data_IF_257687815631
#
_entry.id   IF_257687815631
#
_cell.length_a   1.000
_cell.length_b   1.000
_cell.length_c   1.000
_cell.angle_alpha   90.00
_cell.angle_beta   90.00
_cell.angle_gamma   90.00
#
_symmetry.space_group_name_H-M   'P 1'
#
loop_
_entity.id
_entity.type
_entity.pdbx_description
1 polymer ?
#
# COMPACT_ATOMS: atom_id res chain seq x y z
N UNK A 1 -41.84 -40.74 12.97
CA UNK A 1 -40.49 -40.81 12.27
C UNK A 1 -40.83 -39.70 11.20
N UNK A 2 -41.86 -39.14 11.16
CA UNK A 2 -41.52 -38.31 9.59
C UNK A 2 -41.11 -36.92 9.97
N UNK A 3 -40.86 -36.42 10.97
CA UNK A 3 -40.05 -34.92 11.38
C UNK A 3 -38.44 -34.83 11.06
N UNK A 4 -37.99 -36.27 11.32
CA UNK A 4 -36.90 -36.22 11.08
C UNK A 4 -36.35 -35.91 9.68
N UNK A 5 -36.79 -36.35 8.70
CA UNK A 5 -36.96 -36.92 7.53
C UNK A 5 -36.88 -35.02 6.72
N UNK A 6 -37.18 -34.56 7.14
CA UNK A 6 -37.42 -32.70 6.83
C UNK A 6 -36.24 -31.92 7.59
N UNK A 7 -35.65 -32.58 8.75
CA UNK A 7 -35.16 -31.82 9.32
C UNK A 7 -33.59 -32.19 8.53
N UNK A 8 -33.18 -33.14 7.68
CA UNK A 8 -31.78 -33.32 7.05
C UNK A 8 -31.39 -32.32 5.75
N UNK A 9 -32.87 -32.03 4.83
CA UNK A 9 -32.49 -31.01 4.14
C UNK A 9 -32.38 -29.61 4.48
N UNK A 10 -32.88 -29.24 5.46
CA UNK A 10 -32.96 -27.60 5.88
C UNK A 10 -31.45 -27.71 6.45
N UNK A 11 -30.73 -28.59 6.98
CA UNK A 11 -29.35 -28.47 7.75
C UNK A 11 -28.45 -28.03 6.31
N UNK A 12 -28.71 -28.82 5.38
CA UNK A 12 -27.89 -28.99 3.95
C UNK A 12 -28.00 -27.30 3.44
N UNK A 13 -28.91 -26.86 3.15
CA UNK A 13 -28.89 -25.70 2.45
C UNK A 13 -28.61 -24.44 3.55
N UNK A 14 -28.39 -24.73 4.98
CA UNK A 14 -27.64 -23.54 5.36
C UNK A 14 -26.52 -23.60 5.73
N UNK A 15 -25.71 -24.29 4.85
CA UNK A 15 -24.06 -24.36 4.38
C UNK A 15 -23.52 -23.83 2.94
N UNK A 16 -24.35 -23.74 2.40
CA UNK A 16 -24.22 -22.90 1.25
C UNK A 16 -23.76 -21.17 1.28
N UNK A 17 -23.83 -20.70 2.07
CA UNK A 17 -23.58 -19.11 2.51
C UNK A 17 -22.48 -18.85 3.01
N UNK A 18 -21.26 -19.29 2.36
CA UNK A 18 -19.84 -18.38 1.98
C UNK A 18 -18.73 -18.73 1.11
N UNK A 19 -19.61 -18.72 -0.11
CA UNK A 19 -18.73 -18.97 -1.83
C UNK A 19 -18.67 -17.74 -2.32
N UNK A 20 -18.81 -16.23 -1.65
CA UNK A 20 -18.73 -14.98 -2.47
C UNK A 20 -17.78 -14.05 -2.41
N UNK A 21 -16.37 -14.80 -1.47
CA UNK A 21 -15.40 -13.96 -0.96
C UNK A 21 -14.44 -14.16 -2.25
N UNK A 22 -14.19 -13.78 -3.16
CA UNK A 22 -13.15 -12.90 -3.95
C UNK A 22 -11.81 -12.60 -3.11
N UNK A 23 -11.04 -13.27 -3.00
CA UNK A 23 -9.75 -12.50 -2.32
C UNK A 23 -9.02 -12.11 -3.54
N UNK A 24 -9.09 -11.02 -3.48
CA UNK A 24 -8.41 -9.78 -4.42
C UNK A 24 -9.83 -8.66 -5.17
N UNK A 25 -9.30 -7.78 -5.40
CA UNK A 25 -9.88 -6.54 -6.17
C UNK A 25 -10.62 -6.99 -6.96
N UNK A 26 -11.21 -6.27 -8.31
CA UNK A 26 -11.24 -6.20 -9.39
C UNK A 26 -10.18 -5.85 -10.08
N UNK A 27 -9.54 -5.73 -11.07
CA UNK A 27 -8.53 -5.12 -11.61
C UNK A 27 -8.74 -4.67 -12.20
N UNK A 28 -8.08 -3.05 -12.64
CA UNK A 28 -8.31 -2.68 -13.97
C UNK A 28 -8.60 -3.22 -15.13
N UNK A 29 -9.41 -3.11 -16.08
CA UNK A 29 -9.53 -3.77 -17.21
C UNK A 29 -8.04 -4.06 -18.37
N UNK A 30 -7.28 -2.88 -18.49
CA UNK A 30 -5.89 -2.61 -18.50
C UNK A 30 -4.86 -3.15 -18.03
N UNK A 31 -4.93 -4.05 -16.90
CA UNK A 31 -3.96 -4.49 -15.95
C UNK A 31 -4.92 -5.82 -15.57
N UNK A 32 -6.31 -6.69 -16.01
CA UNK A 32 -6.84 -7.53 -15.93
C UNK A 32 -5.72 -9.23 -16.22
N UNK A 33 -4.98 -8.86 -17.26
CA UNK A 33 -4.17 -9.66 -17.73
C UNK A 33 -2.72 -9.96 -16.88
N UNK A 34 -2.19 -8.75 -16.12
CA UNK A 34 -1.35 -8.75 -15.12
C UNK A 34 -0.97 -9.79 -13.97
N UNK A 35 -0.14 -10.66 -13.51
CA UNK A 35 0.01 -11.61 -13.03
C UNK A 35 1.00 -11.43 -12.37
N UNK A 36 2.14 -11.00 -12.72
CA UNK A 36 3.45 -10.95 -12.40
C UNK A 36 3.83 -9.45 -12.51
N UNK A 37 4.77 -9.00 -11.34
CA UNK A 37 5.27 -7.67 -11.49
C UNK A 37 6.30 -7.76 -10.79
N UNK A 38 7.38 -6.88 -11.27
CA UNK A 38 8.86 -6.83 -10.68
C UNK A 38 8.80 -5.30 -10.20
N UNK A 39 9.78 -5.01 -8.93
CA UNK A 39 9.32 -3.62 -8.15
C UNK A 39 11.08 -3.44 -7.99
N UNK A 40 11.90 -2.65 -8.65
CA UNK A 40 12.98 -2.27 -8.55
C UNK A 40 12.97 -1.81 -7.37
N UNK A 41 14.03 -1.37 -6.68
CA UNK A 41 14.29 -0.03 -5.57
C UNK A 41 14.03 1.22 -5.99
N UNK A 42 12.59 1.94 -5.61
CA UNK A 42 12.52 3.32 -5.40
C UNK A 42 13.12 4.30 -5.48
N UNK A 43 13.54 5.17 -6.81
CA UNK A 43 13.96 6.14 -6.59
C UNK A 43 13.97 7.14 -5.41
N UNK A 44 15.03 7.57 -4.94
CA UNK A 44 15.18 8.78 -3.62
C UNK A 44 15.11 9.81 -3.94
N UNK A 45 14.30 10.63 -4.10
CA UNK A 45 14.59 12.10 -4.31
C UNK A 45 14.43 13.18 -3.26
N UNK A 46 14.81 12.62 -2.45
CA UNK A 46 14.47 13.59 -0.68
C UNK A 46 16.10 13.35 -0.37
N UNK A 47 16.05 14.10 0.72
CA UNK A 47 17.07 13.75 1.78
C UNK A 47 17.27 13.20 2.69
N UNK A 48 15.98 12.63 3.21
CA UNK A 48 16.54 11.36 3.75
C UNK A 48 16.64 9.96 3.65
N UNK A 49 18.03 9.57 4.40
CA UNK A 49 18.38 8.31 3.79
C UNK A 49 17.82 7.34 3.55
N UNK A 50 18.07 6.51 2.91
CA UNK A 50 17.36 4.81 3.19
C UNK A 50 15.72 4.92 2.81
N UNK A 51 15.47 6.18 2.66
CA UNK A 51 13.79 6.49 2.38
C UNK A 51 13.43 5.54 1.05
N UNK A 52 14.03 5.42 0.19
CA UNK A 52 13.78 5.14 -1.20
C UNK A 52 13.71 3.01 -1.13
N UNK A 53 14.39 2.72 -0.06
CA UNK A 53 14.33 0.93 0.40
C UNK A 53 13.37 0.90 1.46
N UNK A 54 12.84 1.91 2.84
CA UNK A 54 11.80 1.39 3.43
C UNK A 54 10.57 1.77 2.48
N UNK A 55 10.10 2.49 1.53
CA UNK A 55 8.94 3.05 0.55
C UNK A 55 9.06 1.21 0.03
N UNK A 56 9.97 1.19 -0.46
CA UNK A 56 9.96 -0.18 -1.28
C UNK A 56 9.59 -1.46 -0.72
N UNK A 57 10.43 -1.90 0.30
CA UNK A 57 10.43 -3.22 0.95
C UNK A 57 8.63 -2.57 1.74
N UNK A 58 8.08 -1.34 1.93
CA UNK A 58 6.83 -1.71 2.27
C UNK A 58 5.88 -1.92 1.21
N UNK A 59 6.32 -1.32 -0.26
CA UNK A 59 5.05 -1.59 -1.14
C UNK A 59 5.26 -3.42 -1.82
N UNK A 60 6.66 -3.86 -1.95
CA UNK A 60 6.59 -5.77 -1.82
C UNK A 60 6.06 -6.21 -0.86
N UNK A 61 6.80 -6.15 0.27
CA UNK A 61 5.38 -6.73 1.51
C UNK A 61 4.21 -6.51 1.46
N UNK A 62 3.59 -5.31 0.97
CA UNK A 62 2.17 -5.03 0.75
C UNK A 62 1.48 -5.80 -0.19
N UNK A 63 1.70 -5.70 -1.34
CA UNK A 63 1.57 -6.42 -2.72
C UNK A 63 1.45 -7.67 -2.33
N UNK A 64 2.56 -8.96 -1.50
CA UNK A 64 2.71 -10.17 -1.28
C UNK A 64 1.77 -10.36 -0.22
N UNK A 65 1.08 -9.27 0.86
CA UNK A 65 0.01 -9.64 1.28
C UNK A 65 -1.28 -9.39 0.75
N UNK A 66 -1.34 -8.63 -0.20
CA UNK A 66 -2.84 -8.29 -0.71
C UNK A 66 -2.58 -9.98 -1.49
N UNK A 67 -2.15 -10.34 -2.63
CA UNK A 67 -1.99 -11.26 -3.30
C UNK A 67 -2.28 -11.37 -4.89
N UNK A 68 -2.99 -10.26 -5.41
CA UNK A 68 -3.50 -9.79 -6.41
C UNK A 68 -2.52 -10.27 -7.17
N UNK A 69 -1.28 -9.86 -6.95
CA UNK A 69 0.17 -10.07 -7.72
C UNK A 69 1.29 -10.86 -6.96
N UNK A 70 1.75 -11.50 -7.87
CA UNK A 70 3.39 -12.44 -7.80
C UNK A 70 4.57 -11.29 -8.22
N UNK A 71 4.98 -10.91 -7.09
CA UNK A 71 6.77 -10.16 -7.00
C UNK A 71 7.35 -11.46 -7.55
N UNK A 72 8.29 -11.07 -8.55
CA UNK A 72 9.10 -11.93 -9.44
C UNK A 72 10.62 -10.88 -9.89
N UNK A 73 11.28 -11.46 -10.30
CA UNK A 73 12.75 -10.81 -10.89
C UNK A 73 12.21 -10.25 -12.23
N UNK A 74 12.66 -9.03 -13.08
CA UNK A 74 12.36 -8.10 -14.05
C UNK A 74 12.00 -9.06 -15.03
N UNK A 75 13.23 -10.02 -15.14
CA UNK A 75 13.27 -10.78 -16.59
C UNK A 75 12.01 -11.74 -16.58
N UNK A 76 10.99 -11.54 -15.20
CA UNK A 76 9.95 -12.64 -15.33
C UNK A 76 8.73 -12.06 -15.52
N UNK A 77 8.93 -10.73 -15.20
CA UNK A 77 7.59 -9.38 -14.95
C UNK A 77 6.94 -9.54 -16.37
N UNK A 78 5.56 -9.52 -15.91
CA UNK A 78 4.62 -8.78 -17.17
C UNK A 78 4.57 -7.68 -16.84
N UNK A 79 4.96 -6.82 -15.78
CA UNK A 79 4.71 -5.14 -15.65
C UNK A 79 5.96 -4.86 -14.64
N UNK A 80 6.57 -4.05 -14.98
CA UNK A 80 7.32 -3.25 -13.74
C UNK A 80 6.60 -2.05 -12.96
N UNK A 81 6.70 -1.97 -11.84
CA UNK A 81 6.48 -1.36 -10.86
C UNK A 81 7.57 0.23 -10.43
N UNK A 82 7.38 1.22 -11.18
CA UNK A 82 8.67 1.94 -11.28
C UNK A 82 8.17 2.93 -10.05
N UNK A 83 8.90 3.42 -8.95
CA UNK A 83 8.42 4.34 -8.26
C UNK A 83 9.83 5.30 -7.80
N UNK A 84 8.89 6.70 -7.66
CA UNK A 84 10.13 7.53 -7.41
C UNK A 84 9.44 8.50 -5.73
N UNK A 85 10.32 8.30 -4.60
CA UNK A 85 9.50 9.24 -3.13
C UNK A 85 10.28 10.21 -3.57
N UNK A 86 9.47 11.05 -3.71
CA UNK A 86 9.93 12.76 -4.35
C UNK A 86 9.42 13.71 -3.22
N UNK A 87 8.77 13.08 -2.40
CA UNK A 87 8.96 14.41 -1.19
C UNK A 87 8.75 13.63 0.13
N UNK A 88 9.22 14.45 1.44
CA UNK A 88 9.16 13.94 2.78
C UNK A 88 8.75 15.83 3.41
N UNK A 89 7.32 15.43 3.48
CA UNK A 89 6.89 16.92 4.62
C UNK A 89 6.26 16.63 6.13
N UNK A 90 7.07 17.34 6.84
CA UNK A 90 6.46 17.61 8.33
C UNK A 90 6.27 18.71 8.47
N UNK A 91 4.75 19.20 8.78
CA UNK A 91 4.15 20.25 9.24
C UNK A 91 3.08 20.33 10.52
N UNK A 92 2.89 21.53 11.49
CA UNK A 92 2.39 21.20 12.44
C UNK A 92 1.18 20.67 12.48
N UNK A 93 0.89 19.57 12.83
CA UNK A 93 -0.86 19.09 13.54
C UNK A 93 -1.67 20.14 14.33
N UNK A 94 -0.66 19.75 15.53
CA UNK A 94 -1.64 20.28 16.41
C UNK A 94 -0.64 21.12 17.41
N UNK A 95 -0.76 22.11 18.28
CA UNK A 95 -0.43 23.27 19.08
C UNK A 95 -0.72 22.45 20.45
N UNK A 96 0.42 22.67 21.58
CA UNK A 96 0.04 22.90 22.93
C UNK A 96 -1.23 23.80 23.54
N UNK A 97 -1.81 23.13 24.23
CA UNK A 97 -3.31 24.28 24.66
C UNK A 97 -3.04 25.27 24.50
N UNK A 98 -2.55 25.52 25.59
CA UNK A 98 -1.92 26.93 25.79
C UNK A 98 -1.01 28.05 25.35
N UNK A 99 -0.36 27.44 24.05
CA UNK A 99 0.89 27.88 23.55
C UNK A 99 0.91 27.73 22.10
N UNK A 100 0.12 28.41 21.59
CA UNK A 100 -0.02 28.32 20.22
C UNK A 100 1.55 28.21 19.15
N UNK A 101 2.52 28.52 19.89
CA UNK A 101 3.91 28.68 19.28
C UNK A 101 4.47 27.37 19.62
N UNK A 102 3.99 26.26 20.37
CA UNK A 102 4.50 24.54 20.83
C UNK A 102 3.79 23.68 20.36
N UNK A 103 4.47 23.58 19.12
CA UNK A 103 4.12 22.30 18.56
C UNK A 103 3.83 21.04 19.34
N UNK A 104 3.05 20.08 19.59
CA UNK A 104 2.86 19.17 20.58
C UNK A 104 2.92 17.45 19.46
N UNK A 105 2.40 18.00 18.23
CA UNK A 105 2.68 16.44 16.85
C UNK A 105 2.72 17.65 15.78
N UNK A 106 3.57 16.12 15.15
CA UNK A 106 4.16 16.91 13.59
C UNK A 106 3.02 15.86 13.14
N UNK A 107 2.86 16.30 11.57
CA UNK A 107 2.21 15.42 10.68
C UNK A 107 3.14 14.92 9.84
N UNK A 108 3.90 13.63 9.38
CA UNK A 108 4.92 13.37 8.67
C UNK A 108 3.69 13.27 7.28
N UNK A 109 4.14 13.61 5.75
CA UNK A 109 3.88 13.28 4.75
C UNK A 109 4.82 12.79 4.09
N UNK A 110 4.67 11.59 3.07
CA UNK A 110 5.32 10.84 2.20
C UNK A 110 4.37 11.45 0.67
N UNK A 111 5.71 11.62 -0.19
CA UNK A 111 4.82 11.37 -1.50
C UNK A 111 5.44 10.28 -2.11
N UNK A 112 4.82 9.90 -3.17
CA UNK A 112 5.33 8.83 -4.47
C UNK A 112 4.68 8.86 -5.47
N UNK A 113 5.59 9.38 -6.22
CA UNK A 113 5.06 9.25 -7.70
C UNK A 113 5.21 7.69 -8.14
N UNK A 114 4.32 7.13 -8.73
CA UNK A 114 4.75 5.45 -10.00
C UNK A 114 3.81 5.48 -10.90
N UNK A 115 4.64 4.39 -11.55
CA UNK A 115 4.29 3.81 -12.97
C UNK A 115 4.42 2.33 -13.26
N UNK A 116 3.41 1.91 -13.76
CA UNK A 116 3.42 0.73 -14.12
C UNK A 116 3.93 0.72 -15.35
N UNK A 117 5.13 -0.18 -16.34
CA UNK A 117 5.23 -0.66 -17.41
C UNK A 117 5.46 -1.73 -18.11
N UNK A 118 5.48 -1.69 -18.98
CA UNK A 118 5.38 -3.11 -19.56
C UNK A 118 6.70 -3.25 -20.41
N UNK A 119 7.38 -4.65 -19.87
CA UNK A 119 8.58 -4.50 -20.12
C UNK A 119 9.14 -4.77 -21.69
N UNK A 120 8.33 -5.69 -22.42
CA UNK A 120 8.48 -5.87 -23.53
C UNK A 120 8.92 -4.08 -24.56
N UNK A 121 7.88 -3.27 -24.38
CA UNK A 121 8.02 -2.26 -25.17
C UNK A 121 8.47 -0.83 -24.75
N UNK A 122 8.26 -0.80 -23.03
CA UNK A 122 8.34 0.23 -21.94
C UNK A 122 7.21 1.47 -21.99
N UNK A 123 6.41 0.79 -22.74
CA UNK A 123 5.02 1.63 -22.38
C UNK A 123 4.32 1.74 -21.13
N UNK A 124 3.94 2.74 -20.91
CA UNK A 124 3.00 3.18 -19.36
C UNK A 124 2.05 2.97 -19.16
N UNK A 125 1.58 1.75 -18.62
CA UNK A 125 0.25 0.97 -18.38
C UNK A 125 -0.31 1.54 -17.84
N UNK A 126 0.20 2.37 -16.20
CA UNK A 126 -0.85 3.08 -15.60
C UNK A 126 0.07 4.15 -14.62
N UNK A 127 0.20 5.17 -14.16
CA UNK A 127 0.86 6.21 -13.56
C UNK A 127 -0.27 6.56 -12.31
N UNK A 128 0.27 7.09 -11.29
CA UNK A 128 0.13 7.61 -10.36
C UNK A 128 1.09 8.23 -9.24
N UNK A 129 -0.21 8.88 -8.47
CA UNK A 129 0.31 9.74 -7.06
C UNK A 129 0.01 9.42 -5.87
N UNK A 130 0.82 8.36 -4.91
CA UNK A 130 0.21 7.89 -3.55
C UNK A 130 0.94 9.27 -2.62
N UNK A 131 -0.17 9.18 -1.48
CA UNK A 131 0.80 9.82 -0.01
C UNK A 131 0.30 8.70 0.77
N UNK A 132 1.22 9.18 1.87
CA UNK A 132 1.28 8.02 3.45
C UNK A 132 1.40 8.98 4.43
N UNK A 133 0.81 9.31 5.31
CA UNK A 133 1.09 10.06 6.82
C UNK A 133 0.65 9.94 8.00
N UNK A 134 1.95 10.20 8.82
CA UNK A 134 1.88 9.28 10.33
C UNK A 134 1.89 10.42 10.90
N UNK A 135 1.69 10.45 12.05
CA UNK A 135 1.79 11.71 13.20
C UNK A 135 2.85 11.48 14.84
N UNK A 136 4.03 12.26 14.36
CA UNK A 136 4.67 12.20 15.75
C UNK A 136 4.46 12.81 16.65
N UNK A 137 4.34 12.62 17.99
CA UNK A 137 4.46 13.18 19.35
C UNK A 137 5.72 13.40 19.38
N UNK A 138 6.03 14.88 19.74
CA UNK A 138 6.92 15.39 20.13
C UNK A 138 7.41 15.22 21.61
N UNK A 139 8.29 14.15 21.86
CA UNK A 139 8.56 13.90 23.25
C UNK A 139 9.92 13.95 23.10
N UNK A 140 10.66 13.77 24.46
CA UNK A 140 12.16 13.34 24.49
C UNK A 140 13.18 12.33 23.68
N UNK A 141 12.40 11.19 23.48
CA UNK A 141 12.91 10.64 22.04
C UNK A 141 12.40 10.69 20.70
N UNK A 142 12.26 12.21 20.63
CA UNK A 142 12.25 12.89 19.09
C UNK A 142 12.41 12.01 17.84
N UNK A 143 13.69 11.36 18.03
CA UNK A 143 14.71 10.46 16.82
C UNK A 143 14.00 9.68 16.58
N UNK A 144 13.57 9.04 17.63
CA UNK A 144 12.97 7.24 17.31
C UNK A 144 11.90 7.55 16.90
N UNK A 145 11.04 8.89 17.66
CA UNK A 145 9.05 8.78 17.11
C UNK A 145 9.35 9.36 15.65
N UNK A 146 10.54 10.29 14.86
CA UNK A 146 10.40 10.37 13.28
C UNK A 146 10.64 9.16 12.57
N UNK A 147 11.58 8.38 12.63
CA UNK A 147 11.57 7.09 12.20
C UNK A 147 10.59 6.03 12.34
N UNK A 148 10.04 6.02 13.76
CA UNK A 148 8.58 4.69 13.49
C UNK A 148 7.36 5.35 12.67
N UNK A 149 7.09 6.88 12.73
CA UNK A 149 6.49 7.47 12.41
C UNK A 149 6.55 7.76 9.95
N UNK A 150 7.86 7.35 9.99
CA UNK A 150 8.21 7.47 8.65
C UNK A 150 8.12 5.90 8.43
N UNK A 151 8.22 5.31 9.24
CA UNK A 151 8.02 3.46 9.10
C UNK A 151 6.48 3.48 8.70
N UNK A 152 5.68 3.87 9.64
CA UNK A 152 4.01 3.84 9.94
C UNK A 152 3.73 4.74 8.18
N UNK A 153 4.08 5.95 7.98
CA UNK A 153 4.05 6.77 6.73
C UNK A 153 3.91 5.68 5.60
N UNK A 154 5.27 4.97 5.14
CA UNK A 154 5.51 4.08 4.30
C UNK A 154 5.16 3.31 4.08
N UNK A 155 4.16 2.67 5.59
CA UNK A 155 3.28 1.00 5.37
C UNK A 155 2.24 1.51 5.20
N UNK A 156 1.33 2.92 5.04
CA UNK A 156 0.01 3.61 4.69
C UNK A 156 0.29 3.63 3.24
N UNK A 157 1.29 4.47 2.56
CA UNK A 157 2.13 4.81 1.52
C UNK A 157 1.14 3.58 0.93
N UNK A 158 1.90 2.41 1.03
CA UNK A 158 2.56 1.24 0.19
C UNK A 158 1.01 0.26 0.28
N UNK A 159 -0.36 0.49 1.35
CA UNK A 159 -1.43 0.17 1.26
C UNK A 159 -2.25 1.08 -0.16
N UNK A 160 -2.13 2.31 0.17
CA UNK A 160 -2.69 2.94 -1.04
C UNK A 160 -2.41 2.65 -2.67
N UNK A 161 -0.71 2.12 -2.33
CA UNK A 161 -0.40 1.95 -3.52
C UNK A 161 -0.83 1.09 -4.01
N UNK A 162 -0.94 0.08 -3.17
CA UNK A 162 -1.69 -1.88 -3.67
C UNK A 162 -2.94 -1.35 -4.13
N UNK A 163 -3.68 -0.72 -3.43
CA UNK A 163 -5.12 -0.50 -3.58
C UNK A 163 -5.38 0.11 -4.93
N UNK A 164 -4.60 1.25 -5.24
CA UNK A 164 -4.72 1.63 -6.33
C UNK A 164 -4.41 0.56 -7.75
N UNK A 165 -3.43 -0.09 -7.62
CA UNK A 165 -2.52 -0.71 -8.24
C UNK A 165 -3.38 -1.94 -8.75
N UNK A 166 -4.15 -2.77 -7.90
CA UNK A 166 -4.99 -3.81 -8.02
C UNK A 166 -6.46 -3.87 -7.96
N UNK A 167 -6.88 -2.40 -7.61
CA UNK A 167 -8.43 -2.39 -7.69
C UNK A 167 -8.86 -0.73 -8.37
N UNK A 168 -7.82 -0.31 -8.86
CA UNK A 168 -8.30 1.25 -10.10
C UNK A 168 -8.55 2.63 -9.37
N UNK A 169 -7.93 2.49 -7.95
CA UNK A 169 -8.81 3.85 -7.05
C UNK A 169 -7.97 3.99 -5.93
#
# INVERSE_FOLDING_TARGET
MKFFTCLLPALVLSLTGCAGYQLGGTKPQHLAGVTKIAIPGFVNNTLEPRLGSLVTNAVIKQIQADGSYQVVSRDQAEAILEGIVADVDRSQFRAVRNNVLRTSQLLVRLRTDYQLVNPADNTVMHRGRVFGESYIVLDPNFQLSEQQAMEDAAQRLAVTLTSEVSEGW
#
